data_IF_519822124218
#
_entry.id   IF_519822124218
#
_cell.length_a   1.000
_cell.length_b   1.000
_cell.length_c   1.000
_cell.angle_alpha   90.00
_cell.angle_beta   90.00
_cell.angle_gamma   90.00
#
_symmetry.space_group_name_H-M   'P 1'
#
loop_
_entity.id
_entity.type
_entity.pdbx_description
1 polymer ?
#
# COMPACT_ATOMS: atom_id res chain seq x y z
N UNK A 1 -16.91 40.23 16.08
CA UNK A 1 -16.63 39.29 16.42
C UNK A 1 -17.21 37.62 15.25
N UNK A 2 -16.41 37.31 14.18
CA UNK A 2 -17.20 36.68 13.15
C UNK A 2 -16.24 36.29 12.38
N UNK A 3 -14.69 35.74 12.55
CA UNK A 3 -14.16 35.25 11.57
C UNK A 3 -13.18 34.13 12.38
N UNK A 4 -13.48 33.96 13.72
CA UNK A 4 -12.39 32.30 14.35
C UNK A 4 -13.11 31.16 13.84
N UNK A 5 -14.46 30.87 12.97
CA UNK A 5 -14.96 29.80 13.17
C UNK A 5 -14.29 29.26 11.31
N UNK A 6 -14.07 29.78 10.90
CA UNK A 6 -13.82 29.22 9.48
C UNK A 6 -12.80 28.72 9.47
N UNK A 7 -11.44 29.08 9.70
CA UNK A 7 -10.28 28.76 10.42
C UNK A 7 -9.95 27.13 10.66
N UNK A 8 -10.65 26.76 12.12
CA UNK A 8 -10.58 25.31 12.34
C UNK A 8 -11.06 23.87 11.72
N UNK A 9 -12.74 24.30 10.75
CA UNK A 9 -13.04 23.49 9.64
C UNK A 9 -11.88 23.12 8.73
N UNK A 10 -11.21 23.87 8.14
CA UNK A 10 -10.28 23.91 7.47
C UNK A 10 -9.24 22.92 7.88
N UNK A 11 -8.80 23.50 8.95
CA UNK A 11 -7.76 22.86 9.61
C UNK A 11 -7.73 20.97 10.12
N UNK A 12 -8.74 20.96 10.07
CA UNK A 12 -9.60 19.14 10.46
C UNK A 12 -10.14 18.67 9.36
N UNK A 13 -9.92 19.11 8.03
CA UNK A 13 -9.59 18.58 6.41
C UNK A 13 -8.26 18.08 6.09
N UNK A 14 -7.63 18.23 6.54
CA UNK A 14 -6.31 17.92 6.11
C UNK A 14 -5.66 16.72 6.97
N UNK A 15 -6.08 16.58 7.69
CA UNK A 15 -5.40 15.48 8.73
C UNK A 15 -6.51 14.07 8.39
N UNK A 16 -7.45 13.71 7.64
CA UNK A 16 -8.05 12.73 7.30
C UNK A 16 -7.83 12.36 5.62
N UNK A 17 -6.16 12.59 5.19
CA UNK A 17 -6.13 12.28 3.82
C UNK A 17 -4.77 11.12 4.20
N UNK A 18 -4.41 11.08 5.18
CA UNK A 18 -3.09 10.21 5.56
C UNK A 18 -3.18 8.65 5.54
N UNK A 19 -4.70 8.12 6.22
CA UNK A 19 -4.70 7.53 7.12
C UNK A 19 -4.74 5.98 6.66
N UNK A 20 -5.02 5.50 5.75
CA UNK A 20 -5.44 4.20 5.09
C UNK A 20 -4.39 3.47 3.66
N UNK A 21 -3.03 3.67 3.86
CA UNK A 21 -2.14 3.56 2.82
C UNK A 21 -1.97 1.80 3.40
N UNK A 22 -1.62 0.82 2.40
CA UNK A 22 -1.58 -0.48 2.56
C UNK A 22 -2.70 -1.31 3.36
N UNK A 23 -4.06 -0.40 3.64
CA UNK A 23 -5.69 -1.02 4.07
C UNK A 23 -6.00 -1.94 3.21
N UNK A 24 -5.77 -3.25 3.46
CA UNK A 24 -6.79 -4.19 2.20
C UNK A 24 -8.57 -4.08 2.22
N UNK A 25 -9.01 -4.41 1.68
CA UNK A 25 -10.35 -4.45 1.41
C UNK A 25 -11.49 -5.31 2.30
N UNK A 26 -10.72 -5.65 3.26
CA UNK A 26 -10.84 -6.49 4.46
C UNK A 26 -12.20 -5.32 5.57
N UNK A 27 -12.59 -6.09 6.48
CA UNK A 27 -12.94 -5.47 7.84
C UNK A 27 -12.13 -5.73 8.67
N UNK A 28 -12.23 -5.18 10.10
CA UNK A 28 -11.61 -5.51 11.34
C UNK A 28 -10.13 -5.46 11.45
N UNK A 29 -9.59 -6.86 12.15
CA UNK A 29 -8.16 -6.48 11.80
C UNK A 29 -7.46 -7.18 10.54
N UNK A 30 -7.98 -7.96 9.46
CA UNK A 30 -7.66 -7.98 8.41
C UNK A 30 -7.25 -7.20 7.57
N UNK A 31 -7.98 -6.11 7.83
CA UNK A 31 -7.56 -4.58 6.71
C UNK A 31 -6.47 -4.35 6.56
N UNK A 32 -5.98 -4.65 8.17
CA UNK A 32 -3.85 -4.23 8.35
C UNK A 32 -2.96 -5.50 8.00
N UNK A 33 -3.63 -6.03 7.68
CA UNK A 33 -2.48 -7.37 7.96
C UNK A 33 -1.24 -7.08 6.53
N UNK A 34 -1.78 -6.38 5.88
CA UNK A 34 -0.28 -5.64 4.97
C UNK A 34 0.21 -4.75 5.49
N UNK A 35 -0.18 -3.78 6.20
CA UNK A 35 0.24 -3.06 6.56
C UNK A 35 1.59 -3.32 8.13
N UNK A 36 0.38 -4.31 8.89
CA UNK A 36 1.22 -4.93 10.29
C UNK A 36 2.53 -5.83 9.25
N UNK A 37 2.59 -6.42 7.94
CA UNK A 37 3.15 -7.24 7.16
C UNK A 37 4.36 -6.29 7.16
N UNK A 38 4.18 -4.95 6.76
CA UNK A 38 5.15 -3.55 6.09
C UNK A 38 6.14 -2.94 7.47
N UNK A 39 5.26 -2.75 8.21
CA UNK A 39 5.98 -2.37 9.58
C UNK A 39 7.09 -3.68 10.17
N UNK A 40 6.14 -4.81 10.48
CA UNK A 40 7.31 -5.58 10.88
C UNK A 40 8.76 -5.70 10.03
N UNK A 41 8.79 -6.44 8.81
CA UNK A 41 9.36 -6.12 7.95
C UNK A 41 10.24 -4.45 7.83
N UNK A 42 9.63 -3.69 8.31
CA UNK A 42 10.41 -2.41 8.69
C UNK A 42 11.48 -2.22 9.93
N UNK A 43 10.50 -2.95 11.15
CA UNK A 43 11.44 -3.24 12.33
C UNK A 43 12.62 -3.90 12.37
N UNK A 44 12.44 -4.56 11.26
CA UNK A 44 13.73 -5.75 10.88
C UNK A 44 14.65 -4.86 10.37
N UNK A 45 14.22 -3.71 9.51
CA UNK A 45 15.40 -3.28 8.71
C UNK A 45 15.60 -3.62 7.64
N UNK A 46 14.91 -4.45 6.88
CA UNK A 46 14.92 -5.28 5.50
C UNK A 46 14.09 -4.33 4.45
N UNK A 47 13.34 -3.75 4.70
CA UNK A 47 12.49 -2.68 3.87
C UNK A 47 12.22 -1.27 4.89
N UNK A 48 12.18 0.03 4.59
CA UNK A 48 11.15 1.17 5.04
C UNK A 48 9.98 0.75 4.80
N UNK A 49 9.27 2.28 5.94
CA UNK A 49 7.88 2.34 6.18
C UNK A 49 7.07 2.81 4.85
N UNK A 50 7.79 2.80 3.53
CA UNK A 50 6.78 3.36 2.49
C UNK A 50 7.45 2.62 1.10
N UNK A 51 7.42 0.97 1.28
CA UNK A 51 7.55 0.03 0.08
C UNK A 51 6.72 0.33 -1.20
N UNK A 52 7.51 0.35 -2.45
CA UNK A 52 6.42 0.05 -3.46
C UNK A 52 5.81 -1.42 -3.45
N UNK A 53 4.24 -1.20 -3.77
CA UNK A 53 3.16 -2.61 -3.59
C UNK A 53 3.27 -3.39 -4.98
N UNK A 54 3.80 -4.48 -5.35
CA UNK A 54 3.52 -4.81 -6.85
C UNK A 54 2.85 -6.15 -6.54
N UNK A 55 1.40 -5.61 -7.05
CA UNK A 55 0.23 -6.77 -6.97
C UNK A 55 0.42 -7.35 -8.57
N UNK A 56 0.11 -8.48 -8.41
CA UNK A 56 0.26 -9.08 -9.61
C UNK A 56 1.15 -8.60 -10.72
N UNK A 57 1.70 -7.71 -10.55
CA UNK A 57 2.75 -7.41 -11.71
C UNK A 57 2.08 -5.91 -11.83
N UNK A 58 1.47 -5.37 -11.51
CA UNK A 58 0.65 -3.82 -11.21
C UNK A 58 1.73 -2.97 -10.15
N UNK A 59 2.01 -2.28 -10.53
CA UNK A 59 3.03 -1.80 -9.23
C UNK A 59 1.73 -0.28 -8.84
N UNK A 60 1.51 -0.28 -7.49
CA UNK A 60 1.24 0.81 -6.58
C UNK A 60 2.22 1.54 -5.56
N UNK A 61 2.31 3.14 -5.94
CA UNK A 61 3.54 3.68 -5.17
C UNK A 61 3.23 4.43 -3.98
N UNK A 62 3.44 4.51 -2.67
CA UNK A 62 3.17 5.36 -1.83
C UNK A 62 2.69 6.38 -1.74
N UNK A 63 2.96 7.37 -2.48
CA UNK A 63 2.17 8.52 -2.92
C UNK A 63 0.17 8.17 -3.71
N UNK A 64 0.67 7.04 -4.51
CA UNK A 64 -0.76 6.63 -4.97
C UNK A 64 -1.73 6.01 -4.18
N UNK A 65 -1.33 5.26 -3.50
CA UNK A 65 -2.27 4.80 -2.33
C UNK A 65 -2.90 5.66 -0.97
N UNK A 66 -2.39 7.27 -1.25
CA UNK A 66 -3.16 8.40 -0.67
C UNK A 66 -4.67 8.50 -1.53
N UNK A 67 -5.15 7.94 -2.51
CA UNK A 67 -5.88 8.46 -3.19
C UNK A 67 -6.85 7.34 -3.64
N UNK A 68 -6.04 6.16 -3.76
CA UNK A 68 -6.67 4.74 -4.13
C UNK A 68 -6.41 3.62 -3.51
N UNK A 69 -7.46 3.00 -2.47
CA UNK A 69 -7.58 1.74 -2.02
C UNK A 69 -7.14 0.73 -2.47
N UNK A 70 -5.77 -0.42 -1.87
CA UNK A 70 -5.59 -1.46 -2.74
C UNK A 70 -6.75 -2.39 -3.16
N UNK A 71 -6.87 -2.86 -4.55
CA UNK A 71 -7.55 -3.59 -4.91
C UNK A 71 -7.76 -5.03 -4.37
N UNK A 72 -7.42 -5.39 -3.14
CA UNK A 72 -7.26 -6.40 -2.85
C UNK A 72 -7.65 -7.07 -1.58
N UNK A 73 -8.11 -7.89 -0.96
CA UNK A 73 -8.73 -8.85 -0.11
C UNK A 73 -7.57 -9.82 0.85
N UNK A 74 -7.48 -10.03 1.87
CA UNK A 74 -6.53 -10.96 3.13
C UNK A 74 -6.34 -12.69 2.03
N UNK A 75 -7.88 -12.73 2.03
CA UNK A 75 -8.38 -14.32 1.37
C UNK A 75 -7.74 -14.34 -0.13
N UNK A 76 -7.30 -13.18 -0.82
CA UNK A 76 -6.72 -13.33 -2.25
C UNK A 76 -5.30 -13.50 -2.03
N UNK A 77 -4.89 -13.05 -0.79
CA UNK A 77 -2.57 -13.52 -1.34
C UNK A 77 -2.43 -14.93 -0.96
N UNK A 78 -2.02 -15.29 -2.37
CA UNK A 78 -1.59 -16.95 -1.96
C UNK A 78 -0.06 -16.54 -1.49
N UNK A 79 0.70 -14.89 -1.89
CA UNK A 79 1.91 -15.07 -1.17
C UNK A 79 2.39 -13.80 -1.60
N UNK A 80 3.12 -13.14 0.03
CA UNK A 80 4.09 -12.01 -0.14
C UNK A 80 5.51 -12.20 -0.33
N UNK A 81 6.32 -11.18 -1.22
CA UNK A 81 7.68 -11.65 -1.32
C UNK A 81 8.73 -10.14 -1.31
N UNK A 82 9.50 -10.40 -0.47
CA UNK A 82 10.17 -8.65 -0.80
C UNK A 82 11.49 -8.88 -1.99
N UNK A 83 11.56 -8.38 -2.96
CA UNK A 83 12.36 -7.70 -3.93
C UNK A 83 13.62 -7.41 -3.05
N UNK A 84 15.04 -8.06 -3.69
CA UNK A 84 16.44 -7.28 -3.30
C UNK A 84 16.34 -5.83 -4.10
N UNK A 85 16.80 -5.07 -3.09
CA UNK A 85 17.05 -3.31 -3.40
C UNK A 85 17.23 -3.05 -4.58
N UNK A 86 18.49 -4.17 -5.19
CA UNK A 86 19.03 -3.85 -6.52
C UNK A 86 18.66 -3.63 -7.65
N UNK A 87 17.30 -5.38 -7.03
CA UNK A 87 17.00 -5.73 -8.31
C UNK A 87 15.34 -4.96 -8.54
N UNK A 88 15.16 -4.57 -7.64
CA UNK A 88 14.14 -3.23 -7.18
C UNK A 88 13.93 -1.75 -7.72
N UNK A 89 15.33 -1.57 -7.49
CA UNK A 89 16.05 -0.18 -8.02
C UNK A 89 15.71 -0.41 -9.50
N UNK A 90 16.39 -1.40 -10.09
CA UNK A 90 16.60 -1.29 -11.40
C UNK A 90 14.94 -1.48 -12.24
N UNK A 91 14.37 -2.00 -11.33
CA UNK A 91 12.58 -2.23 -12.53
C UNK A 91 12.13 -1.35 -12.18
N UNK A 92 12.17 -0.37 -10.94
CA UNK A 92 10.83 0.63 -10.70
C UNK A 92 11.66 2.03 -10.22
N UNK A 93 12.65 1.97 -10.15
CA UNK A 93 13.55 3.36 -10.08
C UNK A 93 13.66 3.68 -8.73
N UNK A 94 13.95 4.96 -8.71
CA UNK A 94 13.91 5.79 -7.15
C UNK A 94 12.44 5.15 -6.52
N UNK A 95 11.12 4.70 -6.57
CA UNK A 95 10.47 3.87 -5.74
C UNK A 95 10.47 2.69 -5.35
N UNK A 96 11.57 2.28 -5.44
CA UNK A 96 12.20 1.12 -4.95
C UNK A 96 13.52 0.99 -3.90
N UNK A 97 13.67 2.72 -3.85
CA UNK A 97 14.88 2.70 -2.67
C UNK A 97 14.12 2.30 -1.28
N UNK A 98 12.95 2.49 -0.71
CA UNK A 98 11.63 1.77 0.67
C UNK A 98 12.00 0.30 0.11
N UNK A 99 12.19 -0.10 -0.44
CA UNK A 99 11.84 -2.04 -0.45
C UNK A 99 10.46 -2.20 -1.54
N UNK A 100 10.67 -2.96 -2.06
CA UNK A 100 9.46 -3.43 -3.16
C UNK A 100 8.93 -4.85 -2.34
N UNK A 101 7.34 -4.75 -2.03
CA UNK A 101 6.89 -6.25 -1.64
C UNK A 101 5.44 -6.10 -2.83
N UNK A 102 6.55 -7.73 -3.16
CA UNK A 102 5.58 -8.48 -4.11
C UNK A 102 4.48 -8.94 -3.49
N UNK A 103 2.93 -8.88 -4.21
CA UNK A 103 1.93 -9.50 -3.68
C UNK A 103 1.68 -10.39 -4.96
N UNK A 104 1.64 -11.36 -4.24
CA UNK A 104 0.63 -12.60 -5.91
C UNK A 104 -0.45 -13.16 -5.33
N UNK A 105 -1.39 -12.92 -5.83
CA UNK A 105 -3.36 -13.45 -5.66
C UNK A 105 -3.03 -14.81 -5.85
N UNK A 106 -3.85 -15.75 -5.43
CA UNK A 106 -4.47 -16.64 -6.04
C UNK A 106 -5.12 -16.62 -7.14
N UNK A 107 -4.62 -17.54 -8.71
CA UNK A 107 -5.76 -17.77 -10.09
C UNK A 107 -6.75 -17.60 -10.03
N UNK A 108 -7.96 -17.74 -8.89
CA UNK A 108 -9.76 -18.25 -9.06
C UNK A 108 -9.83 -17.12 -9.35
N UNK A 109 -9.76 -16.00 -10.09
CA UNK A 109 -10.36 -14.76 -10.62
C UNK A 109 -9.54 -13.85 -11.56
N UNK A 110 -8.61 -14.47 -12.80
CA UNK A 110 -7.69 -13.59 -13.60
C UNK A 110 -8.04 -14.51 -14.48
N UNK A 111 -9.46 -15.32 -14.89
CA UNK A 111 -9.99 -16.15 -16.05
C UNK A 111 -10.93 -14.87 -16.92
N UNK A 112 -11.11 -13.87 -16.92
CA UNK A 112 -11.57 -12.89 -17.90
C UNK A 112 -11.33 -11.91 -18.57
N UNK A 113 -11.08 -11.76 -19.95
CA UNK A 113 -11.26 -10.66 -20.31
C UNK A 113 -9.50 -10.94 -21.64
N UNK A 114 -8.96 -11.67 -22.34
CA UNK A 114 -8.78 -11.42 -23.54
C UNK A 114 -9.03 -12.49 -24.42
N UNK A 115 -9.99 -11.88 -25.40
CA UNK A 115 -10.16 -12.88 -26.77
C UNK A 115 -10.60 -11.43 -27.39
#
# INVERSE_FOLDING_TARGET
>A
MKTIIITIISLLSFSMYSQNRYELQDEGKDKLYLFDFITQMAERKIIKTEPIIVLDGKPYRFQDLEKEKLPLYKNQIEKITLLDKQKGIAIYGNFAEAGVVIVTTNKKENSGSHE
#
